data_IF_039288792466
#
_entry.id   IF_039288792466
#
_cell.length_a   1.000
_cell.length_b   1.000
_cell.length_c   1.000
_cell.angle_alpha   90.00
_cell.angle_beta   90.00
_cell.angle_gamma   90.00
#
_symmetry.space_group_name_H-M   'P 1'
#
loop_
_entity.id
_entity.type
_entity.pdbx_description
1 polymer ?
#
# COMPACT_ATOMS: atom_id res chain seq x y z
N UNK A 1 38.66 40.18 58.18
CA UNK A 1 37.73 40.83 57.11
C UNK A 1 38.69 40.83 55.58
N UNK A 2 39.81 41.15 55.83
CA UNK A 2 40.80 40.67 54.66
C UNK A 2 40.72 39.45 53.36
N UNK A 3 40.37 38.63 54.21
CA UNK A 3 40.54 36.87 54.06
C UNK A 3 39.51 36.64 52.78
N UNK A 4 37.81 37.63 53.13
CA UNK A 4 36.71 37.37 52.68
C UNK A 4 36.49 37.63 51.22
N UNK A 5 37.29 38.95 50.57
CA UNK A 5 37.54 40.20 49.59
C UNK A 5 38.71 39.02 49.06
N UNK A 6 39.67 38.48 49.04
CA UNK A 6 40.20 37.47 48.42
C UNK A 6 39.32 36.03 47.63
N UNK A 7 39.41 35.83 48.53
CA UNK A 7 38.06 34.39 48.05
C UNK A 7 37.06 34.90 46.87
N UNK A 8 36.54 35.88 47.19
CA UNK A 8 34.77 36.67 46.18
C UNK A 8 35.82 36.77 45.27
N UNK A 9 36.82 37.71 45.04
CA UNK A 9 38.13 38.02 43.52
C UNK A 9 38.27 36.82 42.75
N UNK A 10 38.96 35.72 43.84
CA UNK A 10 39.36 34.36 42.82
C UNK A 10 38.24 33.69 42.80
N UNK A 11 36.99 33.13 42.94
CA UNK A 11 35.78 32.96 42.19
C UNK A 11 34.99 33.82 41.36
N UNK A 12 35.15 35.34 41.35
CA UNK A 12 34.82 35.82 39.79
C UNK A 12 35.44 35.70 39.03
N UNK A 13 37.11 35.28 39.27
CA UNK A 13 37.61 35.21 37.89
C UNK A 13 37.59 34.18 37.11
N UNK A 14 37.33 32.96 38.10
CA UNK A 14 37.24 31.58 37.35
C UNK A 14 35.90 31.15 37.15
N UNK A 15 35.09 32.09 37.32
CA UNK A 15 33.35 31.54 37.26
C UNK A 15 33.32 32.99 34.92
N UNK A 16 34.44 33.96 35.41
CA UNK A 16 34.42 34.74 34.32
C UNK A 16 35.46 33.77 33.20
N UNK A 17 36.60 33.06 33.55
CA UNK A 17 37.35 32.28 32.52
C UNK A 17 36.57 30.79 32.40
N UNK A 18 35.60 30.09 32.72
CA UNK A 18 34.88 29.67 32.63
C UNK A 18 33.69 29.42 31.84
N UNK A 19 33.14 30.47 31.94
CA UNK A 19 32.15 31.09 31.06
C UNK A 19 32.65 31.51 29.13
N UNK A 20 34.24 31.77 29.79
CA UNK A 20 35.03 32.49 28.12
C UNK A 20 35.22 30.76 27.24
N UNK A 21 36.10 30.30 27.90
CA UNK A 21 36.27 28.90 27.64
C UNK A 21 34.44 28.16 27.00
N UNK A 22 33.54 28.48 28.12
CA UNK A 22 32.34 27.62 27.29
C UNK A 22 31.75 28.41 25.85
N UNK A 23 31.79 29.60 26.00
CA UNK A 23 31.80 30.35 24.42
C UNK A 23 32.69 30.12 23.47
N UNK A 24 33.93 29.55 23.63
CA UNK A 24 34.96 29.44 22.70
C UNK A 24 34.61 28.04 21.98
N UNK A 25 34.75 27.00 23.02
CA UNK A 25 34.23 25.60 22.82
C UNK A 25 32.91 25.53 21.75
N UNK A 26 31.51 26.31 22.83
CA UNK A 26 30.95 25.93 21.22
C UNK A 26 30.74 27.02 20.07
N UNK A 27 31.55 27.93 19.71
CA UNK A 27 32.13 28.32 18.38
C UNK A 27 33.29 27.56 17.73
N UNK A 28 33.36 26.15 17.68
CA UNK A 28 34.41 25.56 17.20
C UNK A 28 33.45 23.84 16.49
N UNK A 29 32.01 23.63 17.22
CA UNK A 29 31.46 22.88 17.01
C UNK A 29 30.88 24.11 16.07
N UNK A 30 31.36 23.20 14.59
CA UNK A 30 30.62 23.70 13.11
C UNK A 30 29.32 23.34 13.23
N UNK A 31 28.31 23.91 12.91
CA UNK A 31 26.90 23.47 12.33
C UNK A 31 27.28 22.26 11.56
N UNK A 32 27.32 21.57 11.27
CA UNK A 32 27.74 20.50 10.12
C UNK A 32 25.84 20.61 10.14
N UNK A 33 25.07 21.42 9.02
CA UNK A 33 24.33 20.93 8.31
C UNK A 33 24.47 20.31 7.36
N UNK A 34 23.63 18.84 7.87
CA UNK A 34 23.13 17.56 7.07
C UNK A 34 22.53 18.08 6.19
N UNK A 35 23.59 18.16 5.22
CA UNK A 35 22.72 18.67 3.51
C UNK A 35 22.03 17.34 3.35
N UNK A 36 20.64 17.82 3.29
CA UNK A 36 19.84 16.65 2.87
C UNK A 36 19.53 16.91 1.94
N UNK A 37 20.84 15.75 0.58
CA UNK A 37 20.51 15.42 -0.38
C UNK A 37 19.11 14.63 -0.32
N UNK A 38 18.02 15.91 -0.39
CA UNK A 38 16.80 15.49 -1.66
C UNK A 38 17.12 15.07 -2.90
N UNK A 39 17.30 13.81 -3.18
CA UNK A 39 17.01 13.51 -4.58
C UNK A 39 16.26 14.62 -5.54
N UNK A 40 17.33 14.83 -6.30
CA UNK A 40 16.47 16.03 -7.69
C UNK A 40 14.57 15.63 -7.49
N UNK A 41 14.03 16.11 -6.99
CA UNK A 41 12.48 15.68 -7.69
C UNK A 41 12.08 17.01 -8.81
N UNK A 42 11.66 15.49 -10.10
CA UNK A 42 11.56 15.92 -11.20
C UNK A 42 10.55 16.91 -10.74
N UNK A 43 9.98 18.60 -11.42
CA UNK A 43 9.09 19.20 -11.21
C UNK A 43 7.94 19.04 -12.01
N UNK A 44 7.08 18.48 -11.74
CA UNK A 44 5.82 18.15 -12.16
C UNK A 44 4.55 20.08 -12.69
N UNK A 45 5.32 20.01 -14.25
CA UNK A 45 4.35 21.42 -14.07
C UNK A 45 2.46 20.74 -14.27
N UNK A 46 1.78 21.29 -13.23
CA UNK A 46 0.16 21.14 -13.27
C UNK A 46 -0.29 22.76 -13.97
N UNK A 47 -0.44 22.66 -14.94
CA UNK A 47 -1.40 23.69 -16.02
C UNK A 47 -2.97 23.27 -15.62
N UNK A 48 -3.40 24.43 -15.34
CA UNK A 48 -5.01 24.65 -14.86
C UNK A 48 -5.23 23.24 -14.62
N UNK A 49 -5.10 22.14 -13.60
CA UNK A 49 -5.74 20.96 -13.24
C UNK A 49 -5.40 19.92 -14.14
N UNK A 50 -4.43 20.06 -15.06
CA UNK A 50 -3.92 18.75 -15.89
C UNK A 50 -2.54 18.65 -15.20
N UNK A 51 -2.44 17.12 -14.96
CA UNK A 51 -0.85 16.46 -14.57
C UNK A 51 -0.47 16.08 -16.11
N UNK A 52 0.44 16.87 -17.02
CA UNK A 52 1.34 16.70 -17.87
C UNK A 52 1.98 14.85 -17.39
N UNK A 53 1.47 14.17 -17.85
CA UNK A 53 2.33 12.58 -17.68
C UNK A 53 3.83 12.84 -17.95
N UNK A 54 4.70 12.18 -17.00
CA UNK A 54 5.90 12.21 -17.23
C UNK A 54 6.20 11.07 -18.25
N UNK A 55 6.83 11.85 -19.47
CA UNK A 55 7.18 10.51 -20.86
C UNK A 55 8.40 9.84 -20.45
N UNK A 56 8.38 8.50 -20.49
CA UNK A 56 9.44 7.45 -20.11
C UNK A 56 9.78 6.82 -21.41
N UNK A 57 10.88 6.71 -21.68
CA UNK A 57 11.48 5.81 -22.56
C UNK A 57 12.33 4.37 -21.56
N UNK A 58 11.44 3.65 -21.89
CA UNK A 58 12.18 2.36 -21.48
C UNK A 58 12.53 1.60 -22.48
N UNK A 59 13.31 1.25 -23.29
CA UNK A 59 14.56 0.27 -24.23
C UNK A 59 13.94 -1.37 -23.78
N UNK A 60 14.06 -2.00 -24.47
CA UNK A 60 14.28 -3.55 -24.02
C UNK A 60 15.49 -3.38 -23.13
N UNK A 61 15.54 -4.48 -22.40
CA UNK A 61 16.56 -4.78 -21.22
C UNK A 61 17.27 -5.11 -22.25
N UNK A 62 18.86 -4.61 -21.88
CA UNK A 62 20.32 -5.39 -22.88
C UNK A 62 20.32 -6.48 -22.47
N UNK A 63 20.57 -7.62 -23.45
CA UNK A 63 20.93 -9.24 -22.90
C UNK A 63 22.18 -9.26 -23.28
N UNK A 64 22.67 -9.72 -21.53
CA UNK A 64 24.12 -10.18 -21.37
C UNK A 64 24.15 -11.62 -20.89
N UNK A 65 25.43 -12.06 -21.03
CA UNK A 65 25.57 -13.39 -21.14
C UNK A 65 24.68 -14.08 -20.55
N UNK A 66 23.85 -15.34 -21.53
CA UNK A 66 23.06 -16.80 -21.02
C UNK A 66 21.37 -15.99 -20.98
N UNK A 67 21.31 -14.78 -20.91
CA UNK A 67 19.89 -14.05 -20.59
C UNK A 67 19.04 -14.54 -22.02
N UNK A 68 17.73 -14.97 -21.58
CA UNK A 68 16.74 -14.96 -22.58
C UNK A 68 16.16 -14.04 -23.26
N UNK A 69 15.83 -13.41 -24.29
CA UNK A 69 15.54 -12.64 -24.73
C UNK A 69 13.50 -12.36 -24.83
N UNK A 70 13.21 -12.94 -24.44
CA UNK A 70 12.03 -13.31 -23.88
C UNK A 70 11.79 -12.23 -22.39
N UNK A 71 12.98 -12.68 -21.80
CA UNK A 71 12.90 -11.75 -20.55
C UNK A 71 13.25 -10.83 -20.61
N UNK A 72 14.05 -10.21 -21.46
CA UNK A 72 14.69 -8.78 -21.43
C UNK A 72 13.42 -7.93 -21.88
N UNK A 73 12.79 -8.37 -22.87
CA UNK A 73 11.61 -7.44 -23.16
C UNK A 73 9.98 -7.24 -22.27
N UNK A 74 9.83 -8.25 -21.52
CA UNK A 74 8.93 -8.89 -20.67
C UNK A 74 9.49 -7.84 -19.63
N UNK A 75 10.86 -7.92 -19.02
CA UNK A 75 10.93 -6.81 -17.75
C UNK A 75 10.50 -5.26 -18.03
N UNK A 76 11.17 -4.89 -19.42
CA UNK A 76 10.38 -3.58 -19.64
C UNK A 76 9.34 -3.57 -19.65
N UNK A 77 7.98 -4.49 -20.33
CA UNK A 77 7.02 -4.22 -20.53
C UNK A 77 6.10 -4.11 -19.27
N UNK A 78 6.62 -5.35 -18.49
CA UNK A 78 5.84 -4.77 -16.85
C UNK A 78 6.39 -3.68 -16.20
N UNK A 79 7.51 -3.07 -16.20
CA UNK A 79 7.84 -1.89 -15.70
C UNK A 79 6.97 -1.04 -16.47
N UNK A 80 7.15 -0.54 -18.07
CA UNK A 80 6.01 0.27 -18.39
C UNK A 80 4.41 -0.10 -17.93
N UNK A 81 3.91 -1.05 -17.89
CA UNK A 81 2.48 -1.04 -17.98
C UNK A 81 2.36 -0.69 -16.25
N UNK A 82 3.26 -0.80 -14.90
CA UNK A 82 2.97 -0.12 -14.23
C UNK A 82 3.26 1.13 -13.81
N UNK A 83 3.91 1.84 -14.70
CA UNK A 83 4.08 3.27 -14.76
C UNK A 83 3.09 3.74 -15.10
N UNK A 84 2.61 3.56 -15.87
CA UNK A 84 1.47 3.63 -16.75
C UNK A 84 0.06 3.82 -16.29
N UNK A 85 0.59 2.67 -15.10
CA UNK A 85 -0.86 2.45 -14.88
C UNK A 85 -1.48 3.80 -13.77
N UNK A 86 -0.45 4.21 -13.02
CA UNK A 86 -0.36 5.02 -12.18
C UNK A 86 -1.13 6.54 -12.93
N UNK A 87 -1.24 6.97 -14.06
CA UNK A 87 -1.46 8.24 -14.73
C UNK A 87 -0.36 9.45 -14.30
N UNK A 88 0.71 8.65 -14.08
CA UNK A 88 1.71 9.97 -13.43
C UNK A 88 2.86 9.96 -14.68
N UNK A 89 2.87 8.83 -15.55
CA UNK A 89 4.05 8.51 -16.68
C UNK A 89 2.96 8.17 -17.64
N UNK A 90 3.88 7.92 -18.79
CA UNK A 90 3.16 8.10 -20.07
C UNK A 90 4.91 7.26 -20.87
N UNK A 91 4.67 5.71 -21.39
CA UNK A 91 5.72 5.06 -21.73
C UNK A 91 5.32 5.58 -23.20
N UNK A 92 6.70 6.37 -24.34
CA UNK A 92 6.76 6.12 -25.28
C UNK A 92 6.98 4.83 -25.90
N UNK A 93 6.28 4.54 -26.87
CA UNK A 93 6.23 3.44 -27.62
C UNK A 93 7.91 2.85 -28.24
N UNK A 94 8.29 1.83 -28.55
CA UNK A 94 9.56 1.44 -28.98
C UNK A 94 9.68 1.80 -30.19
N UNK A 95 8.45 1.83 -31.36
CA UNK A 95 8.60 2.47 -32.36
C UNK A 95 9.38 3.50 -32.80
N UNK A 96 8.96 4.16 -31.79
CA UNK A 96 9.34 6.16 -31.78
C UNK A 96 11.04 6.29 -31.59
N UNK A 97 11.90 4.85 -31.27
CA UNK A 97 12.70 4.95 -30.86
C UNK A 97 14.14 5.29 -31.83
N UNK A 98 14.97 6.45 -31.62
CA UNK A 98 15.84 6.28 -32.93
C UNK A 98 17.04 5.70 -32.78
N UNK A 99 17.38 5.11 -31.27
CA UNK A 99 18.24 4.07 -31.51
C UNK A 99 17.81 3.14 -30.42
N UNK A 100 18.81 2.00 -30.08
CA UNK A 100 18.86 1.00 -29.08
C UNK A 100 20.04 0.56 -28.63
N UNK A 101 20.11 0.90 -27.73
CA UNK A 101 21.37 0.73 -26.38
C UNK A 101 21.85 -0.64 -26.92
N UNK A 102 22.58 -0.74 -27.23
CA UNK A 102 23.97 -2.09 -27.08
C UNK A 102 24.84 -2.85 -26.18
N UNK A 103 24.71 -1.37 -25.10
CA UNK A 103 25.46 -2.11 -23.90
C UNK A 103 25.26 -1.10 -22.80
N UNK A 104 25.41 -1.81 -21.77
CA UNK A 104 24.80 -1.18 -20.45
C UNK A 104 25.86 -0.11 -20.23
N UNK A 105 27.27 -0.25 -20.09
CA UNK A 105 28.18 0.56 -19.98
C UNK A 105 28.42 1.71 -21.22
N UNK A 106 27.93 1.46 -22.05
CA UNK A 106 27.79 2.83 -23.32
C UNK A 106 27.84 3.92 -22.92
N UNK A 107 28.28 5.01 -22.91
CA UNK A 107 27.87 6.37 -22.45
C UNK A 107 25.71 7.00 -23.61
N UNK A 108 25.22 7.30 -22.46
CA UNK A 108 24.28 7.60 -23.30
C UNK A 108 23.92 8.83 -24.24
N UNK A 109 23.50 8.57 -25.39
CA UNK A 109 23.31 9.37 -26.24
C UNK A 109 21.91 10.25 -26.22
N UNK A 110 21.99 11.00 -25.02
CA UNK A 110 21.06 12.12 -24.88
C UNK A 110 19.88 12.57 -26.40
N UNK A 111 20.71 12.94 -27.29
CA UNK A 111 19.97 13.56 -28.42
C UNK A 111 18.73 12.80 -28.73
N UNK A 112 19.71 11.43 -29.03
CA UNK A 112 18.41 10.28 -28.95
C UNK A 112 17.27 10.61 -28.63
N UNK A 113 16.94 10.59 -27.44
CA UNK A 113 15.86 10.54 -26.28
C UNK A 113 15.39 11.87 -26.29
N UNK A 114 16.13 13.13 -26.09
CA UNK A 114 15.09 14.73 -26.48
C UNK A 114 14.39 14.53 -27.65
N UNK A 115 15.04 13.93 -28.98
CA UNK A 115 14.26 14.36 -30.14
C UNK A 115 12.80 13.50 -29.39
N UNK A 116 12.36 12.83 -28.95
CA UNK A 116 11.38 11.71 -28.83
C UNK A 116 10.57 12.22 -27.61
N UNK A 117 10.55 13.70 -27.29
CA UNK A 117 10.50 14.21 -25.76
C UNK A 117 10.17 13.18 -24.89
N UNK A 118 11.25 12.11 -24.49
CA UNK A 118 11.57 11.65 -23.45
C UNK A 118 11.81 12.79 -21.85
N UNK A 119 11.65 12.47 -21.26
CA UNK A 119 11.29 13.37 -19.86
C UNK A 119 12.52 12.32 -19.16
N UNK A 120 12.09 11.01 -18.69
CA UNK A 120 12.62 10.09 -18.13
C UNK A 120 13.32 9.13 -18.58
N UNK A 121 14.22 8.43 -18.93
CA UNK A 121 14.98 7.15 -19.70
C UNK A 121 15.11 6.06 -18.55
N UNK A 122 15.14 5.11 -18.89
CA UNK A 122 15.11 3.96 -17.89
C UNK A 122 16.25 3.12 -19.24
N UNK A 123 17.65 2.64 -18.38
CA UNK A 123 18.52 1.94 -18.94
C UNK A 123 18.32 0.70 -18.12
N UNK A 124 18.41 -0.46 -18.49
CA UNK A 124 18.61 -1.85 -18.08
C UNK A 124 19.25 -2.82 -18.91
N UNK A 125 19.77 -4.33 -18.00
CA UNK A 125 20.33 -4.76 -18.52
C UNK A 125 19.94 -6.37 -17.25
N UNK A 126 20.20 -7.71 -18.26
CA UNK A 126 19.91 -8.64 -17.68
C UNK A 126 20.71 -9.59 -18.35
N UNK A 127 21.21 -10.70 -17.46
CA UNK A 127 21.93 -11.60 -17.65
C UNK A 127 21.86 -13.25 -16.34
N UNK A 128 22.84 -14.12 -17.36
CA UNK A 128 22.20 -15.29 -16.34
C UNK A 128 24.03 -15.50 -15.82
N UNK A 129 23.55 -15.83 -14.39
CA UNK A 129 24.84 -16.18 -13.37
C UNK A 129 25.46 -17.45 -13.55
N UNK A 130 26.58 -17.40 -13.39
CA UNK A 130 26.68 -19.33 -13.62
C UNK A 130 26.32 -20.13 -12.29
N UNK A 131 25.92 -19.39 -11.58
CA UNK A 131 24.90 -20.31 -10.23
C UNK A 131 23.47 -20.50 -11.25
N UNK A 132 22.52 -19.89 -11.83
CA UNK A 132 21.63 -20.21 -12.35
C UNK A 132 20.74 -19.08 -11.92
N UNK A 133 21.03 -18.01 -11.21
CA UNK A 133 20.56 -16.80 -11.37
C UNK A 133 20.69 -15.57 -11.64
N UNK A 134 19.30 -14.82 -12.38
CA UNK A 134 19.25 -13.38 -12.87
C UNK A 134 19.96 -12.74 -12.35
N UNK A 135 20.87 -11.82 -12.92
CA UNK A 135 21.12 -10.55 -12.77
C UNK A 135 20.36 -9.71 -13.37
N UNK A 136 19.32 -8.77 -12.62
CA UNK A 136 19.20 -7.34 -13.30
C UNK A 136 19.30 -6.33 -12.93
N UNK A 137 20.02 -5.21 -13.44
CA UNK A 137 20.50 -3.78 -13.53
C UNK A 137 20.04 -3.09 -14.20
N UNK A 138 19.60 -1.90 -13.74
CA UNK A 138 19.21 -0.49 -13.87
C UNK A 138 19.65 0.59 -13.86
N UNK A 139 19.54 1.90 -14.69
CA UNK A 139 20.15 3.22 -14.53
C UNK A 139 18.81 3.84 -14.88
N UNK A 140 18.70 4.96 -14.15
CA UNK A 140 17.34 6.05 -14.30
C UNK A 140 18.13 7.41 -14.53
N UNK A 141 17.71 8.12 -16.03
CA UNK A 141 18.41 9.16 -16.01
C UNK A 141 17.39 10.44 -16.47
N UNK A 142 17.55 11.62 -15.95
CA UNK A 142 16.67 12.47 -16.43
C UNK A 142 17.27 13.10 -17.88
N UNK A 143 16.60 13.63 -18.82
CA UNK A 143 16.83 13.21 -20.26
C UNK A 143 17.45 14.63 -20.53
N UNK A 144 16.73 15.89 -19.97
CA UNK A 144 16.86 16.90 -20.49
C UNK A 144 17.96 17.30 -18.97
N UNK A 145 18.38 16.96 -17.95
CA UNK A 145 19.52 17.60 -17.22
C UNK A 145 20.73 16.44 -17.55
N UNK A 146 20.87 15.47 -18.37
CA UNK A 146 21.57 14.96 -18.79
C UNK A 146 22.62 14.06 -17.54
N UNK A 147 21.44 14.12 -16.72
CA UNK A 147 22.22 13.49 -15.23
C UNK A 147 21.76 11.87 -14.88
N UNK A 148 22.20 11.17 -13.70
CA UNK A 148 21.30 9.96 -13.33
C UNK A 148 20.51 10.32 -12.05
N UNK A 149 19.46 9.95 -12.07
CA UNK A 149 18.29 10.18 -11.41
C UNK A 149 18.77 8.92 -10.12
N UNK A 150 19.38 9.37 -9.11
CA UNK A 150 20.19 8.24 -8.24
C UNK A 150 21.19 7.41 -8.80
N UNK A 151 21.65 6.70 -7.78
CA UNK A 151 22.51 5.24 -8.25
C UNK A 151 21.64 4.51 -8.92
N UNK A 152 22.39 3.39 -9.85
CA UNK A 152 21.69 2.58 -10.79
C UNK A 152 21.91 1.50 -9.28
N UNK A 153 20.71 0.38 -9.53
CA UNK A 153 20.49 -0.62 -9.20
C UNK A 153 20.92 -2.29 -9.62
N UNK A 154 21.34 -3.50 -9.03
CA UNK A 154 20.98 -4.86 -9.47
C UNK A 154 20.88 -5.28 -8.31
N UNK A 155 19.99 -6.26 -8.84
CA UNK A 155 18.85 -7.49 -8.30
C UNK A 155 19.71 -8.52 -8.77
N UNK A 156 19.28 -9.40 -8.05
CA UNK A 156 19.84 -10.90 -7.66
C UNK A 156 18.46 -12.30 -7.64
N UNK A 157 17.94 -12.42 -8.33
CA UNK A 157 16.60 -13.62 -8.32
C UNK A 157 16.52 -15.10 -9.51
N UNK A 158 15.82 -15.69 -8.39
CA UNK A 158 15.39 -16.92 -9.75
C UNK A 158 15.00 -16.35 -11.16
N UNK A 159 15.28 -17.50 -12.05
CA UNK A 159 14.61 -17.26 -13.09
C UNK A 159 13.01 -17.35 -13.53
N UNK A 160 12.65 -17.65 -12.01
CA UNK A 160 10.87 -17.40 -12.02
C UNK A 160 10.14 -16.36 -11.73
N UNK A 161 11.06 -16.06 -10.75
CA UNK A 161 11.33 -14.70 -10.10
C UNK A 161 11.26 -12.99 -10.47
N UNK A 162 11.56 -13.04 -12.35
CA UNK A 162 12.17 -12.33 -12.69
C UNK A 162 10.98 -10.73 -13.50
N UNK A 163 9.50 -11.11 -12.93
CA UNK A 163 8.50 -10.26 -12.74
C UNK A 163 8.04 -9.43 -11.23
N UNK A 164 8.60 -9.98 -10.43
CA UNK A 164 8.76 -9.42 -9.13
C UNK A 164 10.02 -8.50 -8.90
N UNK A 165 11.35 -8.82 -9.62
CA UNK A 165 11.96 -7.68 -10.10
C UNK A 165 11.90 -6.25 -10.84
N UNK A 166 10.53 -6.44 -11.60
CA UNK A 166 10.04 -5.49 -12.71
C UNK A 166 9.26 -4.62 -11.54
N UNK A 167 8.96 -5.13 -10.74
CA UNK A 167 7.80 -4.35 -9.85
C UNK A 167 8.91 -3.69 -8.83
N UNK A 168 9.90 -4.10 -8.09
CA UNK A 168 10.84 -3.53 -7.64
C UNK A 168 11.64 -2.28 -8.09
N UNK A 169 11.72 -2.39 -9.70
CA UNK A 169 12.20 -1.63 -10.80
C UNK A 169 11.28 -0.67 -10.23
N UNK A 170 10.55 -0.91 -10.62
CA UNK A 170 8.87 0.14 -10.80
C UNK A 170 8.44 0.89 -9.85
N UNK A 171 9.03 0.56 -8.49
CA UNK A 171 8.89 1.66 -7.04
C UNK A 171 9.82 2.08 -7.29
N UNK A 172 11.39 1.81 -7.42
CA UNK A 172 12.40 2.04 -7.83
C UNK A 172 12.08 3.69 -8.44
N UNK A 173 12.04 3.19 -9.53
CA UNK A 173 11.88 4.47 -10.41
C UNK A 173 10.65 5.39 -10.16
N UNK A 174 9.45 5.16 -9.43
CA UNK A 174 8.23 6.22 -8.55
C UNK A 174 8.52 6.52 -7.82
N UNK A 175 8.99 5.94 -6.93
CA UNK A 175 9.51 6.69 -5.85
C UNK A 175 10.36 7.91 -5.52
N UNK A 176 11.86 7.85 -7.05
CA UNK A 176 12.71 8.61 -7.35
C UNK A 176 12.12 9.66 -8.31
N UNK A 177 11.30 9.65 -8.90
CA UNK A 177 10.75 10.61 -9.27
C UNK A 177 9.57 11.07 -9.12
N UNK A 178 8.91 10.71 -8.19
CA UNK A 178 7.35 11.18 -7.53
C UNK A 178 7.76 11.55 -5.93
N UNK A 179 8.34 11.03 -5.69
CA UNK A 179 8.74 11.58 -4.41
C UNK A 179 7.76 10.40 -3.28
N UNK A 180 6.52 9.64 -3.76
CA UNK A 180 6.12 8.58 -3.12
C UNK A 180 6.31 7.17 -2.60
N UNK A 181 5.44 6.94 -1.98
CA UNK A 181 5.81 5.31 -1.27
C UNK A 181 5.60 4.10 -2.53
N UNK A 182 6.23 3.02 -2.48
CA UNK A 182 6.56 2.01 -3.16
C UNK A 182 5.25 0.72 -2.79
N UNK A 183 4.20 0.57 -4.12
CA UNK A 183 3.65 -0.43 -4.07
C UNK A 183 3.42 -1.29 -5.36
N UNK A 184 3.89 -1.51 -5.96
CA UNK A 184 3.83 -1.84 -6.97
C UNK A 184 4.40 -3.89 -6.41
N UNK A 185 5.66 -4.11 -5.63
CA UNK A 185 5.96 -5.31 -5.33
C UNK A 185 5.05 -5.79 -4.55
N UNK A 186 3.44 -5.71 -4.59
CA UNK A 186 2.50 -6.30 -3.45
C UNK A 186 1.66 -7.45 -4.32
N UNK A 187 0.48 -8.27 -3.25
CA UNK A 187 -0.21 -8.82 -3.44
C UNK A 187 -1.38 -8.59 -3.13
N UNK A 188 -2.46 -9.24 -3.90
CA UNK A 188 -3.51 -9.00 -3.18
C UNK A 188 -4.34 -9.80 -3.14
N UNK A 189 -4.70 -10.49 -2.11
CA UNK A 189 -5.75 -11.80 -1.66
C UNK A 189 -6.97 -11.22 -1.97
N UNK A 190 -8.39 -12.34 -2.26
CA UNK A 190 -9.64 -11.79 -2.50
C UNK A 190 -10.45 -13.26 -2.52
N UNK A 191 -11.45 -13.09 -2.69
CA UNK A 191 -12.21 -14.00 -3.32
C UNK A 191 -12.51 -14.15 -4.69
N UNK A 192 -12.12 -15.29 -4.92
CA UNK A 192 -12.99 -15.27 -6.75
C UNK A 192 -13.79 -15.89 -6.82
N UNK A 193 -14.85 -16.10 -7.07
CA UNK A 193 -16.38 -16.41 -7.35
C UNK A 193 -16.68 -16.88 -8.60
N UNK A 194 -16.77 -18.00 -8.70
CA UNK A 194 -17.07 -18.95 -10.09
C UNK A 194 -18.88 -19.77 -10.30
N UNK A 195 -19.73 -19.60 -11.39
CA UNK A 195 -20.71 -20.32 -11.22
C UNK A 195 -21.67 -19.32 -11.45
N UNK A 196 -23.26 -20.06 -11.21
CA UNK A 196 -24.15 -18.85 -11.64
C UNK A 196 -24.14 -17.51 -10.33
N UNK A 197 -25.08 -16.96 -10.75
CA UNK A 197 -25.16 -15.67 -9.73
C UNK A 197 -25.93 -16.22 -8.53
N UNK A 198 -27.11 -17.05 -8.46
CA UNK A 198 -27.88 -17.76 -7.53
C UNK A 198 -26.88 -18.94 -6.44
N UNK A 199 -25.69 -19.22 -7.54
CA UNK A 199 -24.70 -20.56 -6.99
C UNK A 199 -23.59 -20.36 -7.19
N UNK A 200 -22.70 -19.42 -6.73
CA UNK A 200 -21.59 -19.04 -7.03
C UNK A 200 -20.69 -19.76 -5.50
N UNK A 201 -20.02 -20.49 -6.36
CA UNK A 201 -18.78 -21.02 -5.26
C UNK A 201 -17.51 -19.75 -5.45
N UNK A 202 -17.38 -19.48 -3.73
CA UNK A 202 -16.04 -18.99 -3.59
C UNK A 202 -14.88 -19.47 -2.94
N UNK A 203 -14.10 -19.20 -3.48
CA UNK A 203 -12.77 -19.72 -2.84
C UNK A 203 -11.55 -18.50 -2.77
N UNK A 204 -10.93 -18.52 -1.87
CA UNK A 204 -9.74 -17.87 -1.59
C UNK A 204 -8.37 -17.46 -3.11
N UNK A 205 -8.29 -16.33 -3.58
CA UNK A 205 -7.01 -16.12 -4.59
C UNK A 205 -6.47 -15.42 -4.05
N UNK A 206 -5.06 -15.19 -4.61
CA UNK A 206 -3.79 -14.37 -4.93
C UNK A 206 -3.54 -14.07 -6.08
N UNK A 207 -2.65 -12.84 -6.23
CA UNK A 207 -2.65 -12.43 -7.77
C UNK A 207 -1.68 -11.58 -7.19
N UNK A 208 -0.62 -10.68 -8.06
CA UNK A 208 -0.10 -9.53 -8.03
C UNK A 208 -0.89 -8.36 -8.12
N UNK A 209 -0.44 -6.98 -7.90
CA UNK A 209 -1.26 -5.99 -7.70
C UNK A 209 -1.91 -5.71 -9.42
N UNK A 210 -0.91 -6.14 -10.19
CA UNK A 210 -1.13 -6.07 -11.44
C UNK A 210 -2.30 -7.02 -12.20
N UNK A 211 -2.57 -8.05 -11.49
CA UNK A 211 -2.87 -9.19 -11.66
C UNK A 211 -2.98 -10.24 -12.41
N UNK A 212 -1.45 -10.48 -12.46
CA UNK A 212 -1.08 -11.41 -13.07
C UNK A 212 -0.47 -12.75 -11.72
N UNK A 213 0.22 -13.53 -11.97
CA UNK A 213 0.32 -14.63 -10.99
C UNK A 213 -1.11 -14.92 -9.98
N UNK A 214 -2.24 -15.04 -10.89
CA UNK A 214 -3.56 -15.41 -10.07
C UNK A 214 -3.29 -16.88 -9.78
N UNK A 215 -3.34 -17.46 -8.63
CA UNK A 215 -3.55 -18.81 -8.22
C UNK A 215 -4.62 -18.69 -7.28
N UNK A 216 -5.71 -20.26 -7.15
CA UNK A 216 -6.28 -20.53 -6.19
C UNK A 216 -5.60 -20.86 -4.74
N UNK A 217 -5.85 -20.47 -3.35
CA UNK A 217 -5.10 -20.98 -2.26
C UNK A 217 -6.40 -22.30 -2.13
N UNK A 218 -5.31 -23.54 -1.51
CA UNK A 218 -6.53 -24.45 -0.90
C UNK A 218 -7.00 -24.71 0.10
N UNK A 219 -8.34 -24.81 0.12
CA UNK A 219 -9.42 -24.70 1.53
C UNK A 219 -10.55 -25.55 1.48
N UNK A 220 -11.05 -25.93 2.49
CA UNK A 220 -12.14 -26.72 2.43
C UNK A 220 -13.35 -25.89 1.90
N UNK A 221 -14.05 -26.82 1.16
CA UNK A 221 -15.29 -26.18 0.27
C UNK A 221 -16.57 -25.83 1.22
N UNK A 222 -16.35 -24.36 1.40
CA UNK A 222 -16.92 -23.69 2.47
C UNK A 222 -16.91 -21.82 1.93
N UNK A 223 -18.16 -21.56 2.41
CA UNK A 223 -18.24 -19.58 1.92
C UNK A 223 -16.71 -18.95 2.68
N UNK A 224 -16.21 -18.52 2.06
CA UNK A 224 -15.06 -17.61 2.59
C UNK A 224 -15.24 -16.20 2.03
N UNK A 225 -14.93 -15.64 3.11
CA UNK A 225 -14.98 -13.83 2.82
C UNK A 225 -13.99 -13.31 4.10
N UNK A 226 -13.65 -11.80 3.09
CA UNK A 226 -12.84 -10.78 4.00
C UNK A 226 -11.39 -11.08 4.22
N UNK A 227 -10.67 -11.74 3.47
CA UNK A 227 -9.17 -11.84 3.36
C UNK A 227 -8.55 -10.88 3.37
N UNK A 228 -7.37 -11.14 4.65
CA UNK A 228 -6.22 -9.89 4.40
C UNK A 228 -4.90 -10.65 4.81
N UNK A 229 -3.84 -9.79 4.34
CA UNK A 229 -3.13 -10.38 4.73
C UNK A 229 -2.39 -9.92 6.22
N UNK A 230 -1.18 -10.64 6.60
CA UNK A 230 -0.74 -10.16 7.65
C UNK A 230 0.21 -9.13 7.43
N UNK A 231 0.65 -7.86 7.70
CA UNK A 231 1.56 -6.94 7.46
C UNK A 231 3.14 -7.44 7.53
N UNK A 232 3.38 -8.16 8.48
CA UNK A 232 5.28 -8.62 8.92
C UNK A 232 5.37 -10.10 8.30
N UNK A 233 4.11 -11.15 8.04
CA UNK A 233 4.64 -12.74 7.49
C UNK A 233 3.75 -12.94 6.84
N UNK A 234 4.03 -14.74 6.02
CA UNK A 234 3.20 -14.85 4.48
C UNK A 234 1.87 -15.38 5.51
N UNK A 235 0.87 -14.92 5.82
CA UNK A 235 -0.02 -15.53 6.63
C UNK A 235 -1.17 -14.59 6.32
N UNK A 236 -2.68 -15.27 6.23
CA UNK A 236 -3.61 -14.64 5.78
C UNK A 236 -4.72 -14.87 6.76
N UNK A 237 -5.25 -13.91 7.29
CA UNK A 237 -6.36 -14.11 8.26
C UNK A 237 -7.57 -13.93 7.23
N UNK A 238 -8.96 -14.88 7.26
CA UNK A 238 -10.33 -14.04 6.83
C UNK A 238 -10.91 -15.04 7.59
N UNK A 239 -12.70 -15.00 7.32
CA UNK A 239 -13.77 -15.55 8.01
C UNK A 239 -14.38 -16.51 6.92
N UNK A 240 -14.54 -17.49 7.30
CA UNK A 240 -14.55 -19.01 6.72
C UNK A 240 -16.55 -19.68 7.28
N UNK A 241 -17.19 -20.24 6.97
CA UNK A 241 -18.19 -21.04 7.57
C UNK A 241 -18.34 -22.40 7.31
N UNK A 242 -17.00 -22.89 7.54
CA UNK A 242 -16.98 -24.46 7.62
C UNK A 242 -17.90 -25.00 8.46
N UNK A 243 -18.06 -24.39 9.49
CA UNK A 243 -19.11 -24.90 10.86
C UNK A 243 -20.56 -24.41 10.56
N UNK A 244 -20.87 -23.64 9.50
CA UNK A 244 -22.49 -23.30 9.18
C UNK A 244 -22.01 -21.88 10.13
N UNK A 245 -21.22 -21.50 10.84
CA UNK A 245 -21.50 -20.51 11.35
C UNK A 245 -19.98 -19.66 11.10
N UNK A 246 -19.80 -18.07 10.81
CA UNK A 246 -18.96 -17.22 10.50
C UNK A 246 -17.79 -17.42 11.30
N UNK A 247 -16.63 -17.88 11.69
CA UNK A 247 -15.62 -18.26 12.14
C UNK A 247 -14.20 -17.15 11.42
N UNK A 248 -13.26 -17.08 12.51
CA UNK A 248 -11.72 -15.88 11.39
C UNK A 248 -11.21 -17.36 12.01
N UNK A 249 -10.16 -17.31 10.40
CA UNK A 249 -9.00 -18.39 10.11
C UNK A 249 -7.82 -17.91 9.73
N UNK A 250 -6.80 -18.28 10.12
CA UNK A 250 -5.24 -18.06 9.89
C UNK A 250 -5.07 -18.98 8.69
N UNK A 251 -4.61 -18.70 7.53
CA UNK A 251 -3.33 -19.54 6.85
C UNK A 251 -2.14 -19.09 6.67
N UNK A 252 -1.26 -20.08 6.96
CA UNK A 252 0.00 -19.79 6.20
C UNK A 252 0.20 -20.06 4.21
N UNK A 253 0.49 -19.11 3.77
CA UNK A 253 0.50 -19.40 2.79
C UNK A 253 2.05 -20.19 2.10
N UNK A 254 2.94 -20.59 2.82
CA UNK A 254 3.94 -21.24 2.60
C UNK A 254 3.24 -23.30 2.58
N UNK A 255 2.41 -23.10 3.83
CA UNK A 255 2.28 -24.74 3.44
C UNK A 255 0.75 -24.66 3.36
N UNK A 256 0.09 -23.75 3.46
CA UNK A 256 -1.24 -23.56 2.96
C UNK A 256 -1.90 -24.30 4.15
N UNK A 257 -1.91 -24.35 5.31
CA UNK A 257 -2.05 -24.59 6.45
C UNK A 257 -3.04 -23.97 7.25
N UNK A 258 -4.60 -24.36 7.70
CA UNK A 258 -5.53 -23.72 7.76
C UNK A 258 -5.44 -23.78 9.75
N UNK A 259 -5.55 -22.58 10.12
CA UNK A 259 -5.62 -23.19 11.77
C UNK A 259 -6.96 -21.24 12.18
N UNK A 260 -8.02 -22.44 13.17
CA UNK A 260 -9.33 -21.51 13.40
C UNK A 260 -8.33 -20.54 14.45
N UNK A 261 -8.56 -19.29 14.69
CA UNK A 261 -8.08 -17.93 15.80
C UNK A 261 -8.91 -18.62 16.62
N UNK A 262 -8.43 -19.46 18.12
CA UNK A 262 -8.76 -19.58 19.04
C UNK A 262 -10.05 -19.87 19.42
N UNK A 263 -10.65 -20.73 20.22
CA UNK A 263 -12.12 -21.44 20.39
C UNK A 263 -12.81 -20.02 20.87
N UNK A 264 -12.97 -19.10 19.86
CA UNK A 264 -14.31 -17.51 19.89
C UNK A 264 -15.53 -18.17 20.18
N UNK A 265 -16.43 -18.69 22.02
CA UNK A 265 -17.43 -18.98 21.82
C UNK A 265 -18.48 -17.64 20.85
N UNK A 266 -19.14 -18.03 19.78
CA UNK A 266 -20.17 -17.09 19.12
C UNK A 266 -19.97 -16.95 17.89
N UNK A 267 -20.29 -16.19 17.08
CA UNK A 267 -19.81 -15.67 15.44
C UNK A 267 -18.69 -15.07 15.50
N UNK A 268 -17.52 -15.40 14.97
CA UNK A 268 -16.47 -13.93 14.44
C UNK A 268 -16.44 -13.86 13.40
N UNK A 269 -15.83 -12.67 12.79
CA UNK A 269 -15.87 -12.12 11.31
C UNK A 269 -15.14 -10.72 10.79
N UNK A 270 -15.20 -10.28 9.78
CA UNK A 270 -14.35 -9.43 9.09
C UNK A 270 -12.88 -8.72 9.90
N UNK A 271 -12.20 -10.05 10.26
CA UNK A 271 -10.92 -9.77 11.38
C UNK A 271 -9.99 -8.71 10.25
N UNK A 272 -9.10 -7.71 11.10
CA UNK A 272 -8.04 -7.14 10.41
C UNK A 272 -6.45 -7.36 11.34
N UNK A 273 -5.69 -7.27 10.86
CA UNK A 273 -4.43 -7.27 12.01
C UNK A 273 -3.63 -5.68 12.22
N UNK A 274 -3.10 -5.84 13.08
CA UNK A 274 -2.50 -4.54 13.78
C UNK A 274 -1.28 -4.50 12.84
N UNK A 275 -0.93 -3.32 12.42
CA UNK A 275 0.43 -3.02 11.40
C UNK A 275 1.31 -3.56 11.89
N UNK A 276 1.71 -4.09 13.21
CA UNK A 276 3.15 -4.65 13.57
C UNK A 276 3.01 -6.61 13.93
N UNK A 277 1.73 -6.79 13.12
CA UNK A 277 0.80 -7.80 13.23
C UNK A 277 0.89 -8.71 14.98
N UNK A 278 1.44 -7.87 15.70
CA UNK A 278 0.43 -8.92 17.01
C UNK A 278 -0.29 -8.60 17.57
N UNK A 279 -1.21 -8.20 17.03
CA UNK A 279 -3.10 -8.22 17.28
C UNK A 279 -4.11 -8.57 16.20
N UNK A 280 -5.01 -9.28 16.79
CA UNK A 280 -6.25 -8.68 15.58
C UNK A 280 -7.40 -7.90 15.93
N UNK A 281 -8.08 -7.38 15.28
CA UNK A 281 -9.15 -6.42 15.86
C UNK A 281 -10.24 -7.54 14.68
N UNK A 282 -11.57 -7.97 15.14
CA UNK A 282 -12.52 -8.47 14.94
C UNK A 282 -13.98 -7.63 15.39
N UNK A 283 -15.11 -8.51 14.80
CA UNK A 283 -16.20 -8.23 15.43
C UNK A 283 -16.81 -9.92 15.60
N UNK A 284 -17.30 -9.62 16.53
CA UNK A 284 -18.11 -10.67 17.24
C UNK A 284 -19.28 -10.79 18.17
N UNK A 285 -20.51 -11.78 17.02
CA UNK A 285 -21.30 -11.97 18.26
C UNK A 285 -21.90 -12.53 19.32
N UNK A 286 -22.00 -11.90 20.49
CA UNK A 286 -22.05 -13.21 21.40
C UNK A 286 -23.22 -12.48 22.47
N UNK A 287 -24.21 -13.31 23.19
CA UNK A 287 -25.88 -13.36 23.69
C UNK A 287 -26.36 -12.10 22.57
N UNK A 288 -26.35 -12.12 21.51
CA UNK A 288 -27.47 -11.22 20.76
C UNK A 288 -26.92 -10.04 20.07
N UNK A 289 -25.62 -9.47 20.50
CA UNK A 289 -25.54 -8.61 20.15
C UNK A 289 -23.49 -8.81 19.53
N UNK A 290 -23.65 -7.58 18.44
CA UNK A 290 -22.43 -7.70 17.97
C UNK A 290 -21.63 -6.60 18.42
N UNK A 291 -20.37 -7.15 18.87
CA UNK A 291 -18.82 -6.02 19.27
C UNK A 291 -17.58 -6.35 18.81
N UNK A 292 -16.77 -4.92 19.08
CA UNK A 292 -15.33 -5.15 18.53
C UNK A 292 -14.68 -5.65 19.38
N UNK A 293 -13.98 -6.91 19.18
CA UNK A 293 -13.03 -7.38 19.84
C UNK A 293 -11.85 -7.46 19.62
N UNK A 294 -10.95 -6.81 20.13
CA UNK A 294 -9.10 -7.09 19.77
C UNK A 294 -8.42 -8.51 20.59
N UNK A 295 -8.25 -9.13 19.97
CA UNK A 295 -6.85 -10.69 20.35
C UNK A 295 -5.96 -10.96 20.08
N UNK A 296 -4.88 -10.71 21.06
CA UNK A 296 -3.37 -10.49 20.98
C UNK A 296 -2.79 -12.30 20.38
N UNK A 297 -2.30 -12.27 19.66
CA UNK A 297 -1.85 -13.49 18.86
C UNK A 297 -0.14 -13.94 19.55
N UNK A 298 -0.01 -13.30 20.58
CA UNK A 298 1.41 -13.64 21.50
C UNK A 298 0.54 -14.29 22.67
N UNK A 299 -0.35 -14.24 23.27
CA UNK A 299 -0.74 -14.26 24.86
C UNK A 299 -2.31 -15.25 24.37
N UNK A 300 -2.89 -14.84 23.52
CA UNK A 300 -4.28 -15.30 23.16
C UNK A 300 -5.30 -14.58 23.83
N UNK A 301 -4.80 -13.41 24.37
CA UNK A 301 -5.72 -12.68 25.42
C UNK A 301 -6.34 -11.96 24.30
N UNK A 302 -8.06 -12.02 24.67
CA UNK A 302 -8.84 -11.70 24.07
C UNK A 302 -9.74 -10.64 24.48
N UNK A 303 -9.95 -9.32 24.14
CA UNK A 303 -10.79 -8.14 25.24
C UNK A 303 -11.98 -7.58 24.09
N UNK A 304 -12.88 -7.39 24.91
CA UNK A 304 -14.17 -6.86 24.00
C UNK A 304 -14.01 -5.64 24.46
N UNK A 305 -13.64 -4.58 23.23
CA UNK A 305 -13.54 -3.12 22.93
C UNK A 305 -14.94 -2.61 23.01
N UNK A 306 -15.77 -2.99 22.49
CA UNK A 306 -17.07 -2.08 22.81
C UNK A 306 -18.71 -2.78 23.43
N UNK A 307 -19.33 -2.00 24.38
CA UNK A 307 -19.87 -2.49 24.95
C UNK A 307 -21.52 -1.86 24.96
N UNK A 308 -22.03 -1.07 23.99
CA UNK A 308 -23.18 -0.42 23.62
C UNK A 308 -24.25 -1.71 22.76
N UNK A 309 -25.56 -0.98 23.46
CA UNK A 309 -26.35 -2.50 22.61
C UNK A 309 -26.55 -2.33 20.77
N UNK A 310 -25.76 -1.41 20.32
CA UNK A 310 -25.68 -1.14 19.07
C UNK A 310 -24.59 -2.31 18.37
N UNK A 311 -25.30 -2.47 16.85
CA UNK A 311 -24.18 -3.32 16.09
C UNK A 311 -22.70 -2.56 15.83
N UNK A 312 -21.81 -3.20 16.50
CA UNK A 312 -21.06 -2.64 16.24
C UNK A 312 -19.95 -3.23 15.09
N UNK A 313 -19.20 -2.94 13.97
CA UNK A 313 -18.58 -4.23 12.89
C UNK A 313 -17.81 -3.26 12.30
N UNK A 314 -17.12 -4.30 11.37
CA UNK A 314 -15.78 -3.90 10.30
C UNK A 314 -15.00 -2.97 10.98
N UNK A 315 -14.08 -3.30 11.88
CA UNK A 315 -13.39 -2.40 12.73
C UNK A 315 -12.12 -2.59 11.98
N UNK A 316 -11.10 -1.26 11.92
CA UNK A 316 -9.42 -1.08 10.97
C UNK A 316 -8.80 -0.79 12.38
N UNK A 317 -7.79 -0.99 12.23
CA UNK A 317 -6.73 0.27 13.75
C UNK A 317 -6.21 0.86 13.04
N UNK A 318 -5.77 1.96 13.12
CA UNK A 318 -4.69 2.76 12.97
C UNK A 318 -3.52 2.40 12.60
N UNK A 319 -2.50 3.50 12.33
CA UNK A 319 -0.95 2.66 12.01
C UNK A 319 -0.23 2.49 13.09
N UNK A 320 -0.68 3.77 14.10
CA UNK A 320 0.14 3.33 14.96
C UNK A 320 -0.44 2.29 16.06
N UNK A 321 -1.60 1.86 16.01
CA UNK A 321 -2.32 0.65 17.05
C UNK A 321 -2.48 1.66 17.74
N UNK A 322 -2.83 2.76 17.85
CA UNK A 322 -4.00 3.58 19.48
C UNK A 322 -5.24 3.85 18.80
N UNK A 323 -5.79 3.85 17.95
CA UNK A 323 -6.96 3.76 17.58
C UNK A 323 -7.51 2.77 16.70
N UNK A 324 -9.08 2.35 16.33
CA UNK A 324 -9.70 1.67 15.73
C UNK A 324 -10.56 2.18 15.50
N UNK A 325 -10.85 2.64 13.84
CA UNK A 325 -12.25 3.19 13.24
C UNK A 325 -13.13 1.22 13.08
N UNK A 326 -14.63 1.51 12.94
CA UNK A 326 -15.49 0.87 13.10
C UNK A 326 -17.04 1.58 12.67
N UNK A 327 -18.02 0.76 12.10
CA UNK A 327 -18.99 0.92 11.89
C UNK A 327 -20.08 0.73 12.55
N UNK A 328 -21.06 1.21 12.86
CA UNK A 328 -21.99 0.90 14.25
C UNK A 328 -23.62 2.05 14.06
N UNK A 329 -24.58 1.33 14.16
CA UNK A 329 -25.62 1.71 14.20
C UNK A 329 -26.30 2.58 15.34
N UNK A 330 -25.48 3.03 16.24
CA UNK A 330 -25.87 3.27 17.61
C UNK A 330 -26.55 4.80 17.27
N UNK A 331 -26.20 5.49 16.68
CA UNK A 331 -26.92 6.93 15.92
C UNK A 331 -28.32 6.67 15.28
N UNK A 332 -28.58 5.39 15.14
CA UNK A 332 -30.22 5.65 14.25
C UNK A 332 -30.01 5.23 13.01
N UNK A 333 -28.69 4.91 12.67
CA UNK A 333 -28.11 4.21 11.03
C UNK A 333 -26.51 4.43 11.26
N UNK A 334 -26.17 3.37 9.71
CA UNK A 334 -24.68 2.41 9.68
C UNK A 334 -23.97 3.88 9.71
N UNK A 335 -23.17 4.31 10.43
CA UNK A 335 -21.89 5.68 10.72
C UNK A 335 -20.38 5.13 10.93
N UNK A 336 -19.70 6.04 11.28
CA UNK A 336 -18.44 5.70 11.17
C UNK A 336 -18.34 6.02 12.53
N UNK A 337 -17.35 5.49 13.37
CA UNK A 337 -17.10 5.64 14.76
C UNK A 337 -15.72 5.31 15.12
N UNK A 338 -14.68 6.15 15.93
CA UNK A 338 -13.24 6.11 16.66
C UNK A 338 -13.36 6.00 17.53
N UNK A 339 -12.64 4.81 18.69
CA UNK A 339 -12.26 4.19 19.61
C UNK A 339 -10.86 4.27 19.98
N UNK A 340 -10.34 4.36 20.98
CA UNK A 340 -8.84 4.00 21.24
C UNK A 340 -8.68 2.61 21.53
N UNK A 341 -7.83 2.10 21.31
CA UNK A 341 -7.81 0.24 21.18
C UNK A 341 -7.15 0.14 22.46
N UNK A 342 -7.39 0.92 23.73
CA UNK A 342 -7.36 0.79 25.21
C UNK A 342 -9.06 0.92 25.56
N UNK A 343 -10.01 1.03 25.08
CA UNK A 343 -11.14 1.07 25.13
C UNK A 343 -11.79 2.85 25.41
N UNK A 344 -13.11 3.05 26.11
CA UNK A 344 -13.31 4.29 26.72
C UNK A 344 -14.45 4.67 25.35
N UNK A 345 -15.25 6.26 25.24
CA UNK A 345 -15.89 6.35 24.73
C UNK A 345 -15.51 6.69 22.95
N UNK A 346 -16.46 5.99 22.01
CA UNK A 346 -17.08 5.72 20.64
C UNK A 346 -17.25 7.36 19.92
N UNK A 347 -16.23 7.66 19.50
CA UNK A 347 -16.70 9.33 18.68
C UNK A 347 -17.03 9.08 17.11
N UNK A 348 -17.76 9.66 17.09
CA UNK A 348 -18.51 9.42 15.54
C UNK A 348 -17.88 10.47 14.55
N UNK A 349 -17.47 10.08 13.32
CA UNK A 349 -16.28 10.65 12.17
C UNK A 349 -17.62 11.05 11.04
N UNK A 350 -18.54 10.54 10.80
CA UNK A 350 -19.24 10.30 9.48
C UNK A 350 -20.96 11.41 9.73
N UNK A 351 -21.22 12.34 9.33
CA UNK A 351 -22.30 13.04 9.41
C UNK A 351 -23.25 13.10 8.13
N UNK A 352 -22.43 12.52 7.15
CA UNK A 352 -23.41 12.52 5.75
C UNK A 352 -24.78 12.06 5.46
N UNK A 353 -25.34 12.52 4.86
CA UNK A 353 -26.64 11.81 4.76
C UNK A 353 -26.54 10.38 3.76
N UNK A 354 -27.18 9.44 4.09
CA UNK A 354 -26.62 7.81 3.81
C UNK A 354 -25.89 6.97 4.90
N UNK A 355 -25.77 5.96 4.32
CA UNK A 355 -25.22 4.65 5.35
C UNK A 355 -23.30 4.69 5.13
N UNK A 356 -22.81 4.16 5.84
CA UNK A 356 -21.08 4.40 5.60
C UNK A 356 -20.86 2.84 6.52
N UNK A 357 -20.04 2.16 5.60
CA UNK A 357 -19.40 0.85 5.94
C UNK A 357 -18.04 0.61 5.45
N UNK A 358 -17.95 -0.84 6.11
CA UNK A 358 -16.41 -1.25 5.48
C UNK A 358 -15.28 -0.02 5.83
N UNK A 359 -15.15 0.78 6.72
CA UNK A 359 -13.77 1.59 6.80
C UNK A 359 -12.85 0.37 7.55
N UNK A 360 -11.60 1.87 6.37
CA UNK A 360 -10.16 1.37 6.54
C UNK A 360 -9.53 2.27 6.73
N UNK A 361 -8.45 2.28 7.53
CA UNK A 361 -7.64 3.44 7.95
C UNK A 361 -6.61 3.32 7.26
N UNK A 362 -5.95 4.24 6.00
CA UNK A 362 -4.67 4.63 5.60
C UNK A 362 -3.52 4.11 6.32
N UNK A 363 -2.40 3.51 5.63
CA UNK A 363 -1.31 3.10 5.57
C UNK A 363 -0.59 4.44 6.70
N UNK A 364 -0.87 5.69 5.63
CA UNK A 364 -0.23 6.92 6.22
C UNK A 364 -0.97 7.58 7.34
N UNK A 365 -2.15 7.02 8.06
CA UNK A 365 -2.46 7.57 9.18
C UNK A 365 -3.72 8.70 9.28
N UNK A 366 -3.53 9.31 7.47
CA UNK A 366 -4.05 10.32 7.38
C UNK A 366 -5.47 10.60 6.88
N UNK A 367 -5.82 9.50 6.83
CA UNK A 367 -7.58 9.14 5.78
C UNK A 367 -7.86 7.79 6.41
N UNK A 368 -9.60 8.32 6.24
CA UNK A 368 -10.20 6.26 6.37
C UNK A 368 -10.79 6.95 5.08
N UNK A 369 -10.39 5.41 4.18
CA UNK A 369 -11.54 4.49 3.10
C UNK A 369 -12.57 4.15 3.76
N UNK A 370 -14.03 4.11 3.02
CA UNK A 370 -14.89 3.60 3.18
C UNK A 370 -16.09 3.25 2.12
N UNK A 371 -17.15 2.74 2.17
CA UNK A 371 -17.95 2.51 1.49
C UNK A 371 -19.12 3.68 1.32
N UNK A 372 -20.05 3.76 0.91
CA UNK A 372 -20.80 5.13 1.45
C UNK A 372 -22.12 4.66 0.70
N UNK A 373 -23.39 3.63 1.00
CA UNK A 373 -24.41 4.20 0.36
C UNK A 373 -25.36 5.29 0.54
N UNK A 374 -25.81 5.64 -0.18
CA UNK A 374 -26.58 6.86 -0.80
C UNK A 374 -27.72 7.49 -2.33
N UNK A 375 -28.66 6.71 -2.02
CA UNK A 375 -30.26 7.05 -3.02
C UNK A 375 -30.08 5.88 -4.01
N UNK A 376 -29.63 4.65 -2.93
CA UNK A 376 -30.02 3.61 -4.00
C UNK A 376 -28.46 2.87 -4.56
N UNK A 377 -27.42 3.91 -4.54
CA UNK A 377 -26.14 3.64 -5.30
C UNK A 377 -24.98 3.52 -4.16
N UNK A 378 -24.04 3.26 -4.87
CA UNK A 378 -22.80 2.76 -3.57
C UNK A 378 -21.50 3.15 -4.25
N UNK A 379 -20.71 3.88 -3.41
CA UNK A 379 -19.30 4.92 -3.55
C UNK A 379 -18.38 4.32 -2.69
N UNK A 380 -17.27 4.41 -3.65
CA UNK A 380 -16.06 4.51 -2.54
C UNK A 380 -15.55 5.68 -2.07
N UNK A 381 -15.42 6.13 -0.41
CA UNK A 381 -15.39 7.52 -0.50
C UNK A 381 -13.77 7.56 0.46
N UNK A 382 -13.33 8.89 0.41
CA UNK A 382 -12.22 8.62 1.67
C UNK A 382 -12.85 9.98 2.29
N UNK A 383 -12.58 10.23 3.46
CA UNK A 383 -12.41 11.15 4.81
C UNK A 383 -11.14 11.13 5.23
N UNK A 384 -10.70 12.99 5.77
CA UNK A 384 -9.63 12.58 6.82
C UNK A 384 -10.22 12.10 8.30
N UNK A 385 -8.99 11.47 9.42
CA UNK A 385 -9.88 10.97 10.73
C UNK A 385 -10.58 11.69 11.16
N UNK A 386 -10.50 13.02 11.65
CA UNK A 386 -11.61 13.89 12.21
C UNK A 386 -12.81 13.78 11.65
N UNK A 387 -13.00 13.35 10.48
CA UNK A 387 -14.27 13.25 9.65
C UNK A 387 -14.31 14.21 8.44
N UNK A 388 -13.93 15.15 8.40
CA UNK A 388 -13.75 16.25 7.50
C UNK A 388 -13.12 16.04 5.87
N UNK A 389 -13.64 16.58 5.24
CA UNK A 389 -13.30 16.73 3.98
C UNK A 389 -13.17 15.04 2.81
N UNK A 390 -14.78 15.02 3.28
CA UNK A 390 -14.96 13.74 2.97
C UNK A 390 -15.38 14.11 1.43
N UNK A 391 -14.89 12.96 0.38
CA UNK A 391 -15.06 12.87 -0.92
C UNK A 391 -15.18 11.86 -1.46
N UNK A 392 -16.23 11.66 -2.36
CA UNK A 392 -16.83 10.71 -3.13
C UNK A 392 -16.24 10.24 -3.92
N UNK A 393 -15.08 9.25 -4.63
CA UNK A 393 -14.22 9.02 -5.56
C UNK A 393 -14.76 8.54 -6.34
N UNK A 394 -15.62 7.32 -6.20
CA UNK A 394 -16.56 6.33 -7.26
C UNK A 394 -18.24 6.33 -6.64
N UNK A 395 -19.10 6.45 -7.88
CA UNK A 395 -20.34 6.22 -8.19
C UNK A 395 -20.97 4.52 -9.17
N UNK A 396 -21.36 3.38 -8.35
CA UNK A 396 -21.84 2.79 -9.27
C UNK A 396 -23.13 2.03 -8.54
N UNK A 397 -23.47 0.97 -9.12
CA UNK A 397 -24.21 -0.19 -8.69
C UNK A 397 -24.05 -0.96 -7.22
N UNK A 398 -22.82 -1.38 -7.64
CA UNK A 398 -22.38 -2.26 -6.60
C UNK A 398 -20.77 -1.65 -6.26
N UNK A 399 -20.52 -0.60 -5.24
CA UNK A 399 -18.55 -0.81 -5.08
C UNK A 399 -18.58 -0.70 -3.61
N UNK A 400 -17.81 -1.95 -3.17
CA UNK A 400 -17.48 -2.08 -2.35
C UNK A 400 -16.26 -2.46 -1.15
N UNK A 401 -16.08 -2.86 -0.09
CA UNK A 401 -14.44 -3.10 0.76
C UNK A 401 -13.34 -2.39 -0.13
N UNK A 402 -13.49 -1.45 0.39
CA UNK A 402 -11.79 -0.56 -0.19
C UNK A 402 -11.10 -1.06 0.68
N UNK A 403 -9.50 -1.38 -0.13
CA UNK A 403 -8.07 -1.98 0.44
C UNK A 403 -7.30 -0.80 -0.12
N UNK A 404 -6.43 -0.50 0.70
CA UNK A 404 -5.11 0.21 0.51
C UNK A 404 -3.97 -0.39 -0.13
N UNK A 405 -3.63 0.24 -0.99
CA UNK A 405 -2.19 -0.02 -1.44
C UNK A 405 -1.33 0.37 -0.56
N UNK A 406 -0.08 -0.44 -0.24
CA UNK A 406 1.04 -0.04 0.54
C UNK A 406 1.39 1.50 0.98
N UNK A 407 1.63 2.58 -0.11
CA UNK A 407 1.45 3.51 -0.23
C UNK A 407 0.60 4.79 0.40
N UNK A 408 -0.44 4.11 0.38
CA UNK A 408 -1.79 4.85 0.83
C UNK A 408 -2.65 5.48 -0.15
N UNK A 409 -1.43 5.78 -1.44
CA UNK A 409 -2.37 6.36 -2.65
C UNK A 409 -3.57 6.16 -3.30
N UNK A 410 -3.26 4.42 -3.62
CA UNK A 410 -4.42 3.92 -4.64
C UNK A 410 -5.00 2.76 -3.29
N UNK A 411 -6.38 3.12 -3.62
CA UNK A 411 -7.40 2.15 -3.43
C UNK A 411 -7.67 1.13 -4.38
N UNK A 412 -7.59 -0.43 -3.89
CA UNK A 412 -8.72 -1.35 -4.59
C UNK A 412 -9.79 -1.31 -3.70
N UNK A 413 -11.07 -1.77 -4.74
CA UNK A 413 -12.35 -2.70 -4.18
C UNK A 413 -12.95 -3.33 -5.37
N UNK A 414 -13.92 -3.83 -4.53
CA UNK A 414 -14.88 -4.91 -6.11
C UNK A 414 -15.46 -3.97 -6.38
N UNK A 415 -16.17 -4.21 -7.50
CA UNK A 415 -17.86 -3.47 -8.28
C UNK A 415 -18.22 -4.65 -8.56
N UNK A 416 -19.34 -4.77 -8.63
CA UNK A 416 -20.64 -5.30 -9.35
C UNK A 416 -21.48 -4.98 -10.10
N UNK A 417 -21.74 -5.29 -11.38
CA UNK A 417 -22.16 -4.74 -12.41
C UNK A 417 -23.42 -5.47 -12.37
N UNK A 418 -24.88 -4.61 -13.02
CA UNK A 418 -26.03 -4.89 -12.08
C UNK A 418 -26.54 -6.23 -13.66
N UNK A 419 -27.72 -6.86 -13.28
CA UNK A 419 -28.61 -7.74 -14.04
C UNK A 419 -27.76 -8.85 -13.77
N UNK A 420 -28.51 -9.55 -14.17
CA UNK A 420 -28.24 -11.31 -14.23
C UNK A 420 -26.92 -12.07 -14.45
N UNK A 421 -26.50 -11.41 -15.63
CA UNK A 421 -25.07 -11.55 -15.92
C UNK A 421 -23.93 -10.77 -15.16
N UNK A 422 -24.01 -10.08 -14.17
CA UNK A 422 -23.54 -9.34 -13.35
C UNK A 422 -22.35 -10.02 -12.63
N UNK A 423 -20.92 -9.62 -12.60
CA UNK A 423 -20.04 -10.33 -11.92
C UNK A 423 -19.72 -9.32 -11.43
N UNK A 424 -18.81 -9.74 -9.98
CA UNK A 424 -17.91 -8.86 -9.84
C UNK A 424 -16.35 -8.85 -10.07
N UNK A 425 -15.43 -7.30 -10.13
CA UNK A 425 -14.71 -7.21 -10.48
C UNK A 425 -13.99 -6.44 -9.47
N UNK A 426 -12.17 -6.91 -9.93
CA UNK A 426 -11.67 -5.90 -8.94
C UNK A 426 -11.28 -4.33 -9.46
N UNK A 427 -11.84 -3.33 -8.84
CA UNK A 427 -11.11 -1.81 -9.46
C UNK A 427 -9.77 -1.63 -8.60
N UNK A 428 -8.90 -0.46 -9.32
CA UNK A 428 -8.29 0.56 -8.50
C UNK A 428 -8.59 2.10 -9.17
N UNK A 429 -8.63 3.07 -7.98
CA UNK A 429 -8.60 4.18 -8.05
C UNK A 429 -7.66 4.87 -6.88
N UNK A 430 -6.77 6.11 -7.89
CA UNK A 430 -6.08 7.08 -6.82
C UNK A 430 -6.84 7.88 -6.04
N UNK A 431 -6.57 8.47 -4.91
CA UNK A 431 -7.25 9.01 -3.82
C UNK A 431 -7.73 10.31 -4.60
N UNK A 432 -7.05 11.00 -5.39
CA UNK A 432 -7.33 11.95 -6.37
C UNK A 432 -8.87 12.03 -6.94
N UNK A 433 -9.25 10.34 -6.86
CA UNK A 433 -10.40 10.40 -7.81
C UNK A 433 -10.43 9.99 -9.48
N UNK A 434 -9.14 10.26 -9.69
CA UNK A 434 -8.32 9.85 -10.97
C UNK A 434 -8.31 8.34 -11.40
N UNK A 435 -7.86 7.45 -12.53
CA UNK A 435 -7.13 6.34 -12.88
C UNK A 435 -7.99 5.69 -12.40
N UNK A 436 -9.05 5.38 -12.50
CA UNK A 436 -10.59 4.75 -12.10
C UNK A 436 -9.80 3.19 -13.10
N UNK A 437 -9.70 2.50 -13.06
CA UNK A 437 -9.57 0.86 -14.17
C UNK A 437 -9.46 -0.31 -13.48
N UNK A 438 -10.11 -1.22 -13.99
CA UNK A 438 -10.44 -3.09 -13.95
C UNK A 438 -9.20 -2.80 -13.52
N UNK A 439 -8.93 -3.94 -13.18
CA UNK A 439 -7.58 -4.87 -12.87
C UNK A 439 -8.38 -6.19 -13.63
N UNK A 440 -7.42 -6.64 -14.94
CA UNK A 440 -7.70 -7.84 -15.75
C UNK A 440 -6.68 -8.69 -14.62
N UNK A 441 -7.81 -9.35 -14.04
CA UNK A 441 -7.18 -10.94 -13.54
C UNK A 441 -6.97 -11.93 -14.63
N UNK A 442 -5.43 -12.55 -14.88
CA UNK A 442 -5.08 -13.14 -15.81
C UNK A 442 -6.33 -14.98 -15.77
N UNK A 443 -7.51 -14.93 -16.28
CA UNK A 443 -8.90 -15.84 -16.00
C UNK A 443 -7.68 -17.28 -16.66
N UNK A 444 -8.24 -18.19 -16.46
CA UNK A 444 -7.82 -19.54 -17.06
C UNK A 444 -8.49 -19.24 -18.28
#
# INVERSE_FOLDING_TARGET
>A
MWALIMVKQFFTRIIKLSIFISVIVFVKFGVVIAQNNEAPKLDMTVNRGVIKPISLAIPGFIKESGANSIISRELAKVIANNLDSTGLFRSIPQTAYVSTPLSFNTPVQFSDWSIINADVLVLGAVGLKPDGRLEVKFRLWDVAQQKEIGKGKKYFTNSESWRRISHKISDTIYTRVTGEGAYFDSRVVFVSETGPKDNRTKRLAIMDQDGANFRLLKHPPSIVIAPRFAPTSNKIIFTGYETGKPRVYLMDLSSEEITPLAELKGMSFAPRFSMDGTKIVLSMTQNGNTDIFINSLDTGIKRRLTTNSAIDTAPSFSPDGKSIVFESDRGGGQQLYIISSEGGEAKRISFGKGRYATPVWSPRGDLIAFTKIKEGKFHIGVMRVDGTKERLLTTSFLDEGPAWAPNGRVLMFFRETPGTAGAPSIYSIDISGRNLRKIKTSSF
#
